data_IF_640575211824
#
_entry.id   IF_640575211824
#
_cell.length_a   1.000
_cell.length_b   1.000
_cell.length_c   1.000
_cell.angle_alpha   90.00
_cell.angle_beta   90.00
_cell.angle_gamma   90.00
#
_symmetry.space_group_name_H-M   'P 1'
#
loop_
_entity.id
_entity.type
_entity.pdbx_description
1 polymer ?
#
# COMPACT_ATOMS: atom_id res chain seq x y z
N UNK A 1 5.48 14.95 33.36
CA UNK A 1 4.38 15.77 32.47
C UNK A 1 4.86 16.44 31.17
N UNK A 2 6.31 17.30 30.90
CA UNK A 2 6.45 17.13 29.56
C UNK A 2 7.08 16.50 28.99
N UNK A 3 7.65 15.36 29.06
CA UNK A 3 8.33 14.10 28.45
C UNK A 3 6.66 13.25 28.10
N UNK A 4 5.79 13.31 28.81
CA UNK A 4 4.47 12.67 27.85
C UNK A 4 3.71 13.36 26.55
N UNK A 5 4.12 14.78 26.73
CA UNK A 5 3.48 15.75 25.80
C UNK A 5 4.49 15.59 24.36
N UNK A 6 5.68 15.41 24.62
CA UNK A 6 6.83 15.15 23.95
C UNK A 6 6.51 13.70 22.91
N UNK A 7 5.72 12.88 23.75
CA UNK A 7 5.71 11.66 22.84
C UNK A 7 4.57 11.58 22.11
N UNK A 8 3.38 12.72 22.33
CA UNK A 8 2.51 12.85 21.25
C UNK A 8 2.37 13.93 20.63
N UNK A 9 3.89 14.73 20.54
CA UNK A 9 3.66 15.54 19.01
C UNK A 9 5.15 14.65 18.51
N UNK A 10 5.67 13.85 19.09
CA UNK A 10 6.63 12.74 17.83
C UNK A 10 5.91 11.72 17.19
N UNK A 11 4.73 11.29 17.21
CA UNK A 11 3.79 10.30 16.74
C UNK A 11 3.36 11.41 15.86
N UNK A 12 2.86 12.86 15.74
CA UNK A 12 2.45 13.54 14.72
C UNK A 12 3.33 13.81 13.48
N UNK A 13 4.02 13.29 13.38
CA UNK A 13 5.23 13.60 11.97
C UNK A 13 5.56 12.17 11.65
N UNK A 14 4.80 10.71 11.71
CA UNK A 14 5.74 9.68 11.62
C UNK A 14 5.15 9.51 9.93
N UNK A 15 6.33 10.03 8.74
CA UNK A 15 6.38 10.94 7.99
C UNK A 15 5.13 11.47 7.52
N UNK A 16 5.12 12.57 7.28
CA UNK A 16 5.21 13.27 6.37
C UNK A 16 5.02 12.68 4.63
N UNK A 17 4.17 10.88 4.48
CA UNK A 17 4.57 10.46 3.07
C UNK A 17 5.78 9.44 2.50
N UNK A 18 6.69 9.60 3.51
CA UNK A 18 7.70 8.64 2.99
C UNK A 18 8.25 9.34 1.37
N UNK A 19 8.38 10.40 1.26
CA UNK A 19 8.43 11.59 -0.30
C UNK A 19 9.81 10.57 -0.84
N UNK A 20 9.31 9.99 -2.11
CA UNK A 20 10.08 10.05 -3.30
C UNK A 20 9.32 10.10 -4.62
N UNK A 21 9.53 11.01 -5.30
CA UNK A 21 9.77 11.44 -7.25
C UNK A 21 8.51 11.59 -7.69
N UNK A 22 8.71 12.73 -8.16
CA UNK A 22 8.21 13.25 -9.93
C UNK A 22 6.77 13.79 -10.22
N UNK A 23 7.17 15.36 -9.33
CA UNK A 23 6.44 16.02 -10.29
C UNK A 23 4.54 16.49 -9.63
N UNK A 24 4.09 15.53 -9.09
CA UNK A 24 2.99 15.60 -8.52
C UNK A 24 2.72 15.92 -6.93
N UNK A 25 1.73 16.85 -6.80
CA UNK A 25 1.51 17.08 -5.45
C UNK A 25 1.02 15.71 -4.85
N UNK A 26 1.50 15.30 -3.52
CA UNK A 26 1.42 14.33 -2.62
C UNK A 26 0.19 14.63 -1.41
N UNK A 27 -0.92 14.39 -1.21
CA UNK A 27 -1.24 14.56 0.23
C UNK A 27 -1.34 13.89 1.07
N UNK A 28 -1.19 14.57 2.66
CA UNK A 28 -1.04 13.61 3.54
C UNK A 28 -1.72 13.23 3.97
N UNK A 29 -2.34 12.21 5.21
CA UNK A 29 -3.22 12.02 6.11
C UNK A 29 -2.90 12.10 7.90
N UNK A 30 -3.66 12.11 8.53
CA UNK A 30 -3.26 12.10 9.83
C UNK A 30 -4.67 10.97 10.37
N UNK A 31 -4.13 9.58 10.74
CA UNK A 31 -4.88 8.62 11.31
C UNK A 31 -4.19 8.15 12.44
N UNK A 32 -5.23 7.41 13.07
CA UNK A 32 -4.83 6.98 14.37
C UNK A 32 -3.99 5.32 14.52
N UNK A 33 -3.26 4.36 15.23
CA UNK A 33 -2.95 3.31 14.94
C UNK A 33 -4.57 2.33 14.71
N UNK A 34 -5.32 2.47 15.17
CA UNK A 34 -6.27 1.74 14.84
C UNK A 34 -7.01 1.64 13.63
N UNK A 35 -7.06 3.12 13.07
CA UNK A 35 -7.30 3.51 11.47
C UNK A 35 -6.34 2.59 10.23
N UNK A 36 -4.69 2.70 10.71
CA UNK A 36 -3.93 2.07 10.17
C UNK A 36 -4.08 0.83 10.01
N UNK A 37 -4.11 0.48 11.32
CA UNK A 37 -4.44 -1.63 11.06
C UNK A 37 -5.45 -1.69 10.28
N UNK A 38 -6.58 -1.10 10.35
CA UNK A 38 -7.73 -1.63 9.08
C UNK A 38 -7.36 -0.91 8.04
N UNK A 39 -6.92 -0.02 7.86
CA UNK A 39 -6.39 0.29 6.13
C UNK A 39 -5.29 -0.97 5.99
N UNK A 40 -4.29 -1.12 6.79
CA UNK A 40 -3.61 -1.90 6.35
C UNK A 40 -4.27 -3.49 5.58
N UNK A 41 -5.24 -3.73 6.68
CA UNK A 41 -6.17 -4.93 6.51
C UNK A 41 -6.45 -5.01 5.31
N UNK A 42 -7.43 -3.96 5.01
CA UNK A 42 -8.25 -3.53 3.63
C UNK A 42 -7.50 -4.32 2.45
N UNK A 43 -6.40 -2.90 2.51
CA UNK A 43 -5.39 -2.80 1.44
C UNK A 43 -4.65 -4.24 0.94
N UNK A 44 -4.13 -5.22 2.48
CA UNK A 44 -3.98 -6.71 2.04
C UNK A 44 -5.12 -7.17 1.61
N UNK A 45 -6.26 -7.41 1.60
CA UNK A 45 -7.50 -8.22 1.19
C UNK A 45 -7.49 -7.69 -0.26
N UNK A 46 -7.54 -6.60 -0.72
CA UNK A 46 -7.45 -5.92 -2.13
C UNK A 46 -6.58 -6.38 -3.21
N UNK A 47 -5.51 -6.13 -2.46
CA UNK A 47 -4.06 -6.99 -3.11
C UNK A 47 -4.48 -8.77 -3.55
N UNK A 48 -4.38 -9.05 -2.34
CA UNK A 48 -4.71 -10.69 -2.28
C UNK A 48 -5.23 -11.31 -3.47
N UNK A 49 -7.14 -10.52 -3.61
CA UNK A 49 -8.24 -10.37 -4.30
C UNK A 49 -7.56 -10.41 -5.78
N UNK A 50 -6.95 -9.42 -6.25
CA UNK A 50 -6.39 -8.63 -7.61
C UNK A 50 -5.33 -9.46 -8.21
N UNK A 51 -4.61 -9.92 -7.01
CA UNK A 51 -3.37 -11.25 -7.55
C UNK A 51 -3.91 -12.01 -7.50
N UNK A 52 -4.89 -13.22 -7.23
CA UNK A 52 -5.65 -14.04 -7.27
C UNK A 52 -6.49 -14.27 -8.93
N UNK A 53 -7.32 -13.18 -8.75
CA UNK A 53 -7.82 -12.63 -10.37
C UNK A 53 -6.54 -12.42 -11.51
N UNK A 54 -6.17 -12.19 -11.26
CA UNK A 54 -4.94 -11.99 -12.26
C UNK A 54 -4.15 -13.76 -13.16
N UNK A 55 -4.46 -14.34 -11.99
CA UNK A 55 -3.98 -15.33 -12.28
C UNK A 55 -5.39 -16.82 -12.98
N UNK A 56 -6.52 -15.90 -12.69
CA UNK A 56 -7.29 -16.59 -13.23
C UNK A 56 -7.40 -16.50 -15.34
N UNK A 57 -7.25 -18.01 -15.87
CA UNK A 57 -7.53 -17.98 -17.20
C UNK A 57 -8.21 -17.11 -17.60
N UNK A 58 -9.41 -17.27 -17.06
CA UNK A 58 -11.05 -17.37 -17.36
C UNK A 58 -11.41 -15.88 -18.04
N UNK A 59 -10.63 -14.90 -16.96
CA UNK A 59 -10.66 -13.48 -17.07
C UNK A 59 -9.83 -12.91 -18.37
N UNK A 60 -10.91 -11.96 -19.07
CA UNK A 60 -10.14 -11.43 -20.25
C UNK A 60 -9.08 -10.37 -20.20
N UNK A 61 -7.99 -10.29 -21.05
CA UNK A 61 -6.78 -9.54 -20.75
C UNK A 61 -6.97 -8.08 -20.87
N UNK A 62 -7.86 -7.53 -20.95
CA UNK A 62 -8.15 -5.97 -21.39
C UNK A 62 -8.66 -5.76 -19.73
N UNK A 63 -9.22 -7.04 -18.91
CA UNK A 63 -9.74 -6.61 -17.76
C UNK A 63 -8.46 -6.82 -16.73
N UNK A 64 -7.42 -8.00 -17.07
CA UNK A 64 -6.58 -8.24 -16.48
C UNK A 64 -5.63 -6.78 -16.88
N UNK A 65 -5.64 -5.97 -17.44
CA UNK A 65 -4.84 -4.84 -18.17
C UNK A 65 -5.19 -3.67 -17.04
N UNK A 66 -6.31 -3.32 -16.79
CA UNK A 66 -6.87 -2.63 -16.00
C UNK A 66 -6.66 -3.15 -14.20
N UNK A 67 -6.97 -4.14 -14.28
CA UNK A 67 -6.48 -4.97 -12.60
C UNK A 67 -5.10 -4.57 -12.19
N UNK A 68 -4.18 -4.82 -13.33
CA UNK A 68 -2.83 -4.51 -13.20
C UNK A 68 -2.46 -3.06 -12.97
N UNK A 69 -3.47 -1.83 -13.36
CA UNK A 69 -3.51 -0.60 -12.96
C UNK A 69 -3.84 -0.01 -11.25
N UNK A 70 -4.97 -1.09 -11.44
CA UNK A 70 -5.49 -0.91 -9.85
C UNK A 70 -4.22 -1.12 -8.94
N UNK A 71 -3.98 -2.76 -8.91
CA UNK A 71 -2.68 -3.43 -8.60
C UNK A 71 -1.81 -2.12 -7.93
N UNK A 72 -1.33 -1.60 -9.05
CA UNK A 72 -0.44 -0.67 -9.04
C UNK A 72 -0.43 0.41 -7.99
N UNK A 73 -1.78 0.81 -8.26
CA UNK A 73 -1.85 2.21 -7.61
C UNK A 73 -2.30 1.74 -5.65
N UNK A 74 -2.71 0.59 -5.83
CA UNK A 74 -3.07 0.08 -4.15
C UNK A 74 -1.52 -0.50 -3.73
N UNK A 75 -1.06 -1.19 -4.37
CA UNK A 75 0.25 -1.54 -4.07
C UNK A 75 1.14 -0.15 -3.24
N UNK A 76 0.86 1.12 -4.35
CA UNK A 76 1.73 2.10 -4.02
C UNK A 76 1.23 2.83 -2.19
N UNK A 77 0.06 2.59 -2.17
CA UNK A 77 -0.87 2.99 -1.14
C UNK A 77 -0.48 2.15 0.43
N UNK A 78 -0.04 0.90 -0.28
CA UNK A 78 0.19 -0.21 0.73
C UNK A 78 1.83 0.40 1.31
N UNK A 79 2.67 0.18 0.54
CA UNK A 79 3.97 0.86 0.56
C UNK A 79 3.97 2.10 1.44
N UNK A 80 3.03 2.90 2.01
CA UNK A 80 3.06 3.99 2.92
C UNK A 80 2.92 3.58 4.35
N UNK A 81 2.21 2.77 4.42
CA UNK A 81 1.63 2.02 5.53
C UNK A 81 2.23 1.31 6.23
N UNK A 82 2.85 -0.17 5.51
CA UNK A 82 3.42 -1.16 5.71
C UNK A 82 4.68 -1.18 5.81
N UNK A 83 5.22 -2.33 6.64
CA UNK A 83 6.94 -2.61 6.76
C UNK A 83 7.53 -2.84 5.02
N UNK A 84 8.71 -3.31 4.93
CA UNK A 84 9.33 -3.56 3.50
C UNK A 84 8.73 -5.57 3.61
N UNK A 85 9.11 -6.35 4.79
CA UNK A 85 9.23 -7.02 4.80
C UNK A 85 7.94 -7.85 4.84
N UNK A 86 6.57 -7.09 5.17
CA UNK A 86 5.24 -7.12 4.33
C UNK A 86 5.03 -6.55 3.00
N UNK A 87 5.21 -5.96 2.41
CA UNK A 87 5.56 -5.75 0.72
C UNK A 87 5.93 -6.69 0.00
N UNK A 88 6.94 -7.53 0.48
CA UNK A 88 7.12 -8.32 -0.61
C UNK A 88 6.64 -9.31 -0.52
N UNK A 89 5.51 -9.95 0.19
CA UNK A 89 4.78 -10.81 0.27
C UNK A 89 3.34 -10.45 -0.67
N UNK A 90 4.16 -9.52 -1.34
CA UNK A 90 2.51 -8.97 -2.53
C UNK A 90 3.19 -8.46 -3.78
N UNK A 91 4.49 -8.57 -3.75
CA UNK A 91 5.56 -8.61 -4.80
C UNK A 91 5.04 -9.45 -6.17
N UNK A 92 4.46 -9.46 -7.40
CA UNK A 92 4.25 -10.24 -8.23
C UNK A 92 5.97 -11.23 -8.28
N UNK A 93 5.25 -12.37 -8.35
CA UNK A 93 5.97 -13.24 -8.39
C UNK A 93 6.92 -13.27 -10.00
N UNK A 94 8.35 -12.90 -10.25
CA UNK A 94 8.45 -13.02 -11.64
C UNK A 94 8.55 -14.39 -12.13
N UNK A 95 7.26 -14.51 -12.76
CA UNK A 95 7.37 -15.34 -13.92
C UNK A 95 8.51 -15.09 -15.07
N UNK A 96 9.09 -15.80 -14.97
CA UNK A 96 10.54 -15.82 -16.32
C UNK A 96 9.82 -15.71 -16.91
N UNK A 97 9.79 -14.52 -18.20
CA UNK A 97 9.12 -14.77 -19.56
C UNK A 97 9.20 -15.86 -20.43
N UNK A 98 8.32 -16.51 -20.77
CA UNK A 98 7.59 -17.57 -21.87
C UNK A 98 6.46 -16.69 -22.76
#
# INVERSE_FOLDING_TARGET
MIAQEQNEIFNTVIYLLKFRRSGVIMLGFLINDQEQKEMEYLIKRELEELLMDMEDHRIDQMVKSAMKERYQTIFNLYRRIASREECMKYMPKRTGGQ
#
